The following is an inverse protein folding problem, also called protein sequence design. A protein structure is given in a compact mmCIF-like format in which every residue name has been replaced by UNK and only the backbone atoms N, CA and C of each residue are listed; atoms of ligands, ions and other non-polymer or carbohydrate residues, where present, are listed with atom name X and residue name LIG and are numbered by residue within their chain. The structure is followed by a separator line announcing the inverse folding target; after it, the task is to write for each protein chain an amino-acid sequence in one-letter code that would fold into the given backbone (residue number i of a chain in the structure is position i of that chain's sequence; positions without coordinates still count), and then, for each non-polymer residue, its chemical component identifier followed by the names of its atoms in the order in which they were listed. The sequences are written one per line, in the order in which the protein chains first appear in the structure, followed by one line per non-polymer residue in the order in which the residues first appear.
data_IF_646418116109
#
_entry.id   IF_646418116109
#
_cell.length_a   1.000
_cell.length_b   1.000
_cell.length_c   1.000
_cell.angle_alpha   90.00
_cell.angle_beta   90.00
_cell.angle_gamma   90.00
#
_symmetry.space_group_name_H-M   'P 1'
#
loop_
_entity.id
_entity.type
_entity.pdbx_description
1 polymer ?
#
# COMPACT_ATOMS: atom_id res chain seq x y z
N UNK A 1 -15.11 14.04 10.50
CA UNK A 1 -14.20 13.01 10.08
C UNK A 1 -14.85 12.17 8.68
N UNK A 2 -15.58 12.54 7.81
CA UNK A 2 -15.82 11.60 7.01
C UNK A 2 -15.14 11.73 5.39
N UNK A 3 -14.43 12.21 5.60
CA UNK A 3 -13.82 13.12 4.39
C UNK A 3 -12.53 11.61 4.10
N UNK A 4 -11.96 10.96 5.09
CA UNK A 4 -10.96 10.11 4.99
C UNK A 4 -11.00 9.14 4.35
N UNK A 5 -12.74 8.60 3.79
CA UNK A 5 -13.33 7.63 3.17
C UNK A 5 -13.59 7.92 2.02
N UNK A 6 -13.58 9.24 1.72
CA UNK A 6 -13.95 9.58 0.50
C UNK A 6 -12.74 9.38 -0.84
N UNK A 7 -13.41 8.57 -1.61
CA UNK A 7 -12.63 8.82 -2.95
C UNK A 7 -11.65 9.56 -3.32
N UNK A 8 -10.72 9.35 -3.67
CA UNK A 8 -9.35 10.62 -4.32
C UNK A 8 -9.33 10.28 -5.61
N UNK A 9 -9.55 11.33 -6.31
CA UNK A 9 -9.35 11.29 -7.95
C UNK A 9 -8.53 12.32 -8.60
N UNK A 10 -7.23 11.60 -9.14
CA UNK A 10 -6.32 12.51 -9.40
C UNK A 10 -5.77 12.34 -11.08
N UNK A 11 -7.02 11.94 -11.78
CA UNK A 11 -6.44 11.97 -13.58
C UNK A 11 -5.40 10.52 -13.80
N UNK A 12 -4.83 10.38 -12.61
CA UNK A 12 -3.82 9.26 -12.69
C UNK A 12 -3.96 7.97 -12.27
N UNK A 13 -4.55 7.65 -11.25
CA UNK A 13 -4.67 7.12 -10.08
C UNK A 13 -5.93 7.23 -9.30
N UNK A 14 -6.84 6.48 -9.23
CA UNK A 14 -8.14 6.61 -8.50
C UNK A 14 -8.15 5.93 -7.49
N UNK A 15 -8.00 6.47 -5.77
CA UNK A 15 -7.93 6.08 -4.67
C UNK A 15 -8.91 5.83 -4.14
N UNK A 16 -9.88 4.78 -3.47
CA UNK A 16 -10.98 4.41 -2.73
C UNK A 16 -11.10 5.23 -1.90
N UNK A 17 -9.92 5.81 -0.97
CA UNK A 17 -10.05 5.92 0.10
C UNK A 17 -8.62 7.13 0.32
N UNK A 18 -8.60 8.19 1.19
CA UNK A 18 -7.52 9.02 1.56
C UNK A 18 -6.35 8.40 2.40
N UNK A 19 -6.55 6.94 2.89
CA UNK A 19 -5.47 7.05 4.15
C UNK A 19 -4.34 6.21 2.98
N UNK A 20 -3.54 6.63 3.58
CA UNK A 20 -1.89 6.24 2.94
C UNK A 20 -0.95 5.31 3.42
N UNK A 21 -1.00 4.42 3.30
CA UNK A 21 0.32 3.47 4.24
C UNK A 21 1.17 4.21 4.41
N UNK A 22 1.95 4.36 4.69
CA UNK A 22 4.17 5.03 4.74
C UNK A 22 4.28 3.91 4.39
N UNK A 23 5.89 4.30 3.79
CA UNK A 23 6.57 2.88 3.83
C UNK A 23 7.41 2.36 5.14
N UNK A 24 6.70 0.99 5.19
CA UNK A 24 7.37 0.65 6.80
C UNK A 24 8.12 -0.57 6.38
N UNK A 25 9.51 0.25 6.76
CA UNK A 25 10.40 -1.45 6.88
C UNK A 25 10.10 -2.42 7.80
N UNK A 26 9.45 -3.19 6.75
CA UNK A 26 8.99 -4.88 7.65
C UNK A 26 10.60 -5.76 7.00
N UNK A 27 10.77 -6.56 7.98
CA UNK A 27 11.77 -7.79 8.03
C UNK A 27 10.69 -8.79 7.54
N UNK A 28 10.59 -8.75 6.13
CA UNK A 28 10.12 -9.48 5.04
C UNK A 28 10.52 -10.07 3.72
N UNK A 29 11.60 -9.61 3.77
CA UNK A 29 12.99 -9.93 2.86
C UNK A 29 13.59 -10.49 3.61
N UNK A 30 13.51 -12.13 2.37
CA UNK A 30 14.63 -13.12 2.49
C UNK A 30 16.44 -12.62 2.85
N UNK A 31 17.20 -13.33 2.64
CA UNK A 31 18.58 -13.24 3.05
C UNK A 31 19.45 -12.56 1.93
N UNK A 32 18.63 -12.61 1.20
CA UNK A 32 19.18 -12.26 -0.40
C UNK A 32 18.68 -11.13 -0.77
N UNK A 33 17.78 -10.45 0.22
CA UNK A 33 16.68 -9.65 -0.07
C UNK A 33 15.22 -9.97 -0.82
N UNK A 34 15.27 -10.55 -1.32
CA UNK A 34 14.29 -11.08 -2.33
C UNK A 34 12.98 -10.85 -1.42
N UNK A 35 11.89 -10.53 -2.42
CA UNK A 35 10.54 -10.78 -1.47
C UNK A 35 9.78 -11.94 -1.41
N UNK A 36 9.65 -11.90 0.64
CA UNK A 36 9.24 -13.50 0.84
C UNK A 36 8.06 -13.73 0.38
N UNK A 37 6.93 -14.62 0.20
CA UNK A 37 5.77 -14.46 0.01
C UNK A 37 4.82 -14.09 1.13
N UNK A 38 4.93 -13.55 2.02
CA UNK A 38 4.26 -12.96 2.69
C UNK A 38 4.17 -11.21 2.40
N UNK A 39 4.79 -11.02 1.32
CA UNK A 39 4.64 -9.46 0.64
C UNK A 39 4.10 -9.57 -0.45
N UNK A 40 3.97 -10.84 -1.33
CA UNK A 40 2.69 -11.22 -2.25
C UNK A 40 1.83 -10.38 -1.86
N UNK A 41 0.84 -9.27 -2.24
CA UNK A 41 -0.15 -8.67 -2.18
C UNK A 41 -0.84 -9.54 -4.01
N UNK A 42 -0.81 -10.50 -3.93
CA UNK A 42 -1.52 -10.74 -4.82
C UNK A 42 -3.23 -10.06 -5.63
N UNK A 43 -2.91 -9.23 -6.28
CA UNK A 43 -3.47 -8.16 -7.08
C UNK A 43 -5.19 -9.34 -7.64
#
# INVERSE_FOLDING_TARGET
MSYLLTPFDNGKIQLKNRLVMPPMATAKSDAEGRITLCVRIDV
#
